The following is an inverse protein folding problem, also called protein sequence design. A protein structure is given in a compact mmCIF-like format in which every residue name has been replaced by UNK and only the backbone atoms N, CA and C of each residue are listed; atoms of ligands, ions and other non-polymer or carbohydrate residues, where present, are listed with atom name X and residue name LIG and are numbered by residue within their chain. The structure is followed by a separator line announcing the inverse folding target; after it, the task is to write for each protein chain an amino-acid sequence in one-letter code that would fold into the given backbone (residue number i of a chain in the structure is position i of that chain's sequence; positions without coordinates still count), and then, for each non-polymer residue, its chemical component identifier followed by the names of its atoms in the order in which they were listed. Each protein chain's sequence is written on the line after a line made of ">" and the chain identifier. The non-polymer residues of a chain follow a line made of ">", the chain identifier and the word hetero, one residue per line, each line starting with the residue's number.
data_IF_098486927498
#
_entry.id   IF_098486927498
#
_cell.length_a   1.000
_cell.length_b   1.000
_cell.length_c   1.000
_cell.angle_alpha   90.00
_cell.angle_beta   90.00
_cell.angle_gamma   90.00
#
_symmetry.space_group_name_H-M   'P 1'
#
loop_
_entity.id
_entity.type
_entity.pdbx_description
1 polymer ?
#
# COMPACT_ATOMS: atom_id res chain seq x y z
N UNK A 1 -19.60 14.31 -12.07
CA UNK A 1 -17.96 14.56 -11.43
C UNK A 1 -17.78 13.16 -10.92
N UNK A 2 -16.47 12.16 -11.52
CA UNK A 2 -15.79 11.14 -11.57
C UNK A 2 -15.93 10.58 -10.22
N UNK A 3 -16.34 9.29 -9.89
CA UNK A 3 -16.55 9.08 -8.63
C UNK A 3 -14.91 8.43 -7.95
N UNK A 4 -14.16 8.28 -8.63
CA UNK A 4 -12.37 7.71 -8.47
C UNK A 4 -11.80 9.40 -8.19
N UNK A 5 -12.40 10.89 -8.86
CA UNK A 5 -11.18 11.85 -8.70
C UNK A 5 -12.25 12.30 -7.17
N UNK A 6 -13.18 12.14 -6.91
CA UNK A 6 -13.62 12.27 -5.42
C UNK A 6 -12.75 11.75 -4.15
N UNK A 7 -12.59 10.33 -4.01
CA UNK A 7 -11.75 9.68 -3.44
C UNK A 7 -10.59 10.38 -3.83
N UNK A 8 -9.64 10.01 -4.70
CA UNK A 8 -8.58 10.88 -4.71
C UNK A 8 -8.41 12.25 -4.20
N UNK A 9 -9.54 13.19 -4.65
CA UNK A 9 -9.37 14.57 -4.13
C UNK A 9 -9.33 14.76 -2.34
N UNK A 10 -10.48 13.52 -1.64
CA UNK A 10 -10.28 13.69 -0.65
C UNK A 10 -8.93 13.09 0.38
N UNK A 11 -8.60 11.99 -0.18
CA UNK A 11 -7.08 11.14 0.64
C UNK A 11 -6.23 12.39 0.13
N UNK A 12 -6.15 13.34 -1.01
CA UNK A 12 -4.86 14.38 -0.84
C UNK A 12 -4.99 15.51 -0.31
N UNK A 13 -6.61 16.23 -0.06
CA UNK A 13 -7.38 17.05 1.39
C UNK A 13 -7.26 16.41 2.82
N UNK A 14 -6.27 15.29 2.94
CA UNK A 14 -6.34 14.99 3.76
C UNK A 14 -4.75 14.66 4.65
N UNK A 15 -4.12 13.94 3.07
CA UNK A 15 -2.32 14.24 2.91
C UNK A 15 -1.69 15.74 3.26
N UNK A 16 -2.79 16.81 2.44
CA UNK A 16 -2.06 17.77 2.86
C UNK A 16 -2.39 18.84 3.69
N UNK A 17 -3.40 18.25 4.90
CA UNK A 17 -3.46 18.73 6.14
C UNK A 17 -2.80 18.34 7.06
N UNK A 18 -1.82 16.96 6.68
CA UNK A 18 -0.94 16.65 7.56
C UNK A 18 -1.21 15.29 8.43
N UNK A 19 -2.34 14.68 7.90
CA UNK A 19 -3.20 14.23 8.95
C UNK A 19 -2.29 12.47 9.04
N UNK A 20 -1.20 12.25 8.47
CA UNK A 20 -0.55 10.70 8.07
C UNK A 20 0.78 11.12 8.82
N UNK A 21 1.01 12.76 8.66
CA UNK A 21 2.32 12.71 9.26
C UNK A 21 3.05 12.35 10.81
N UNK A 22 2.03 12.62 11.61
CA UNK A 22 2.47 12.17 13.17
C UNK A 22 3.03 9.95 13.02
N UNK A 23 3.83 10.09 13.78
CA UNK A 23 4.33 8.34 14.14
C UNK A 23 3.16 7.83 14.76
N UNK A 24 2.44 8.37 15.84
CA UNK A 24 1.35 8.16 16.63
C UNK A 24 -0.01 7.58 15.85
N UNK A 25 -0.13 8.23 14.47
CA UNK A 25 -1.41 8.33 13.53
C UNK A 25 -0.90 6.56 12.80
N UNK A 26 0.22 6.83 12.07
CA UNK A 26 1.14 5.61 11.14
C UNK A 26 0.96 4.34 11.77
N UNK A 27 1.19 4.60 13.37
CA UNK A 27 1.58 2.92 14.10
C UNK A 27 -0.03 3.17 14.44
N UNK A 28 -1.07 3.42 14.80
CA UNK A 28 -2.48 3.28 15.01
C UNK A 28 -2.84 2.59 13.49
N UNK A 29 -3.17 3.26 12.94
CA UNK A 29 -3.44 2.23 11.47
C UNK A 29 -2.72 1.25 11.33
N UNK A 30 -1.56 0.68 10.89
CA UNK A 30 -1.00 -0.26 11.23
C UNK A 30 -0.96 -1.89 12.15
N UNK A 31 -1.43 -0.69 13.35
CA UNK A 31 -2.34 -2.17 14.36
C UNK A 31 -3.25 -2.35 13.99
N UNK A 32 -4.48 -0.95 13.78
CA UNK A 32 -5.53 -1.60 13.33
C UNK A 32 -5.47 -2.32 12.23
N UNK A 33 -5.04 -2.72 11.28
CA UNK A 33 -4.88 -3.10 9.72
C UNK A 33 -4.54 -4.85 10.05
N UNK A 34 -3.27 -4.22 11.17
CA UNK A 34 -2.77 -5.87 12.29
C UNK A 34 -4.71 -6.78 12.45
N UNK A 35 -5.06 -6.10 13.35
CA UNK A 35 -6.83 -6.49 13.63
C UNK A 35 -7.32 -6.87 12.77
N UNK A 36 -7.77 -5.99 11.71
CA UNK A 36 -8.16 -6.55 10.56
C UNK A 36 -7.74 -7.91 10.13
N UNK A 37 -6.77 -7.99 9.96
CA UNK A 37 -6.51 -9.49 9.15
C UNK A 37 -6.96 -10.48 10.41
N UNK A 38 -6.57 -10.27 11.82
CA UNK A 38 -6.50 -11.16 12.94
C UNK A 38 -7.96 -11.75 13.04
N UNK A 39 -8.96 -11.09 13.08
CA UNK A 39 -10.11 -10.62 13.30
C UNK A 39 -10.58 -11.05 12.38
N UNK A 40 -10.27 -11.19 11.44
CA UNK A 40 -11.25 -11.89 9.84
C UNK A 40 -10.40 -12.76 9.25
N UNK A 41 -9.33 -13.69 10.09
CA UNK A 41 -8.67 -14.46 9.24
C UNK A 41 -9.70 -15.72 8.70
N UNK A 42 -10.54 -16.08 9.34
CA UNK A 42 -11.94 -16.96 8.39
C UNK A 42 -11.94 -16.82 7.41
N UNK A 43 -12.66 -15.49 7.47
CA UNK A 43 -12.97 -15.07 6.39
C UNK A 43 -12.71 -14.83 5.09
N UNK A 44 -11.26 -14.15 5.23
CA UNK A 44 -9.74 -13.95 4.37
C UNK A 44 -9.47 -15.54 3.51
N UNK A 45 -9.14 -16.53 4.50
CA UNK A 45 -9.10 -18.10 3.90
C UNK A 45 -10.23 -18.31 3.43
N UNK A 46 -11.23 -18.12 3.96
CA UNK A 46 -12.84 -18.29 3.16
C UNK A 46 -12.66 -17.78 1.67
N UNK A 47 -12.64 -16.31 1.35
CA UNK A 47 -12.24 -15.72 0.02
C UNK A 47 -11.08 -16.22 -0.75
N UNK A 48 -10.29 -16.79 -0.39
CA UNK A 48 -8.91 -17.56 -0.74
C UNK A 48 -8.80 -18.23 -1.47
N UNK A 49 -10.17 -19.30 -0.56
CA UNK A 49 -10.48 -20.54 -1.22
C UNK A 49 -11.69 -20.16 -2.26
N UNK A 50 -12.25 -19.30 -2.08
CA UNK A 50 -13.50 -19.46 -2.98
C UNK A 50 -12.78 -18.96 -4.49
N UNK A 51 -11.70 -18.04 -4.47
CA UNK A 51 -11.69 -17.38 -5.70
C UNK A 51 -10.40 -18.52 -6.01
N UNK A 52 -9.00 -19.01 -5.63
CA UNK A 52 -8.51 -20.10 -6.06
C UNK A 52 -8.26 -21.21 -6.09
N UNK A 53 -9.03 -21.92 -4.84
CA UNK A 53 -9.10 -23.10 -4.65
C UNK A 53 -8.29 -23.17 -3.82
N UNK A 54 -7.56 -21.87 -2.48
CA UNK A 54 -6.40 -22.19 -1.68
C UNK A 54 -6.42 -22.42 -0.60
N UNK A 55 -5.93 -24.18 -0.55
CA UNK A 55 -5.93 -24.98 0.88
C UNK A 55 -5.87 -23.61 1.99
N UNK A 56 -6.48 -24.03 3.73
CA UNK A 56 -6.63 -22.99 4.40
C UNK A 56 -4.75 -23.20 4.99
N UNK A 57 -3.88 -23.97 5.00
CA UNK A 57 -2.56 -23.82 5.29
C UNK A 57 -1.45 -22.98 4.30
N UNK A 58 -1.70 -23.22 2.90
CA UNK A 58 -1.38 -22.25 1.97
C UNK A 58 -1.74 -20.93 2.27
N UNK A 59 -3.28 -20.49 2.25
CA UNK A 59 -3.63 -19.55 2.38
C UNK A 59 -2.82 -18.29 3.47
N UNK A 60 -2.99 -18.90 4.79
CA UNK A 60 -2.29 -18.36 5.79
C UNK A 60 -0.50 -18.50 5.70
N UNK A 61 0.09 -19.29 4.90
CA UNK A 61 1.62 -19.20 5.04
C UNK A 61 1.80 -18.42 3.61
N UNK A 62 1.42 -18.19 2.52
CA UNK A 62 1.38 -17.45 1.16
C UNK A 62 0.66 -16.02 1.31
N UNK A 63 -0.23 -15.90 2.16
CA UNK A 63 -0.86 -14.70 2.20
C UNK A 63 -0.90 -13.83 3.47
N UNK A 64 -1.09 -14.42 4.67
CA UNK A 64 -1.61 -13.80 5.81
C UNK A 64 -0.28 -13.97 6.56
N UNK A 65 0.57 -14.39 6.70
CA UNK A 65 1.94 -14.47 7.41
C UNK A 65 2.81 -13.97 7.14
N UNK A 66 2.75 -13.70 5.85
CA UNK A 66 3.50 -12.67 4.80
C UNK A 66 3.15 -11.47 5.16
N UNK A 67 1.85 -10.96 5.45
CA UNK A 67 1.17 -9.28 5.63
C UNK A 67 1.57 -9.08 7.29
N UNK A 68 1.51 -10.47 8.41
CA UNK A 68 1.44 -9.93 9.40
C UNK A 68 3.32 -9.88 9.81
N UNK A 69 4.04 -10.51 9.06
CA UNK A 69 5.73 -10.05 9.64
C UNK A 69 5.69 -9.08 8.95
N UNK A 70 5.06 -8.57 7.72
CA UNK A 70 5.59 -7.28 7.55
C UNK A 70 5.08 -5.59 8.53
N UNK A 71 3.73 -5.91 8.91
CA UNK A 71 3.39 -5.43 10.06
C UNK A 71 4.16 -5.13 11.31
N UNK A 72 4.26 -6.59 11.34
CA UNK A 72 5.42 -6.76 12.43
C UNK A 72 6.86 -5.56 12.59
N UNK A 73 7.50 -5.74 11.14
CA UNK A 73 8.66 -5.49 10.95
C UNK A 73 8.70 -4.00 10.64
N UNK A 74 7.38 -3.64 10.27
CA UNK A 74 6.95 -1.86 10.18
C UNK A 74 6.84 -1.54 11.72
N UNK A 75 6.16 -1.58 12.25
CA UNK A 75 5.83 -1.58 13.45
C UNK A 75 6.52 -0.98 14.77
N UNK A 76 7.82 -2.29 14.64
CA UNK A 76 8.82 -1.90 15.51
C UNK A 76 10.19 -1.31 14.89
N UNK A 77 10.40 -1.04 13.20
CA UNK A 77 11.15 -0.81 13.12
C UNK A 77 10.88 1.25 12.50
N UNK A 78 9.53 1.67 12.11
CA UNK A 78 8.89 2.70 11.59
C UNK A 78 9.94 4.19 12.54
N UNK A 79 9.85 3.89 14.20
CA UNK A 79 10.37 5.09 14.38
C UNK A 79 11.78 5.77 13.99
N UNK A 80 12.71 4.29 14.06
CA UNK A 80 13.99 4.95 13.88
C UNK A 80 14.05 5.16 11.69
N UNK A 81 13.10 4.60 11.25
CA UNK A 81 13.03 5.02 9.28
C UNK A 81 12.51 6.30 9.38
N UNK A 82 12.05 7.07 10.39
CA UNK A 82 11.73 8.54 10.26
C UNK A 82 12.81 8.84 10.78
N UNK A 83 13.93 8.91 11.70
CA UNK A 83 15.10 9.41 11.82
C UNK A 83 16.06 10.14 11.07
N UNK A 84 16.70 11.52 11.16
CA UNK A 84 17.11 12.09 10.24
C UNK A 84 18.68 11.18 9.94
N UNK A 85 19.05 10.64 8.85
CA UNK A 85 20.29 9.92 8.31
C UNK A 85 21.18 10.66 8.20
N UNK A 86 22.44 11.10 9.83
CA UNK A 86 23.61 12.00 8.88
C UNK A 86 24.33 11.63 7.83
N UNK A 87 24.71 12.76 7.12
CA UNK A 87 26.09 11.73 5.78
C UNK A 87 27.24 12.39 6.18
N UNK A 88 28.36 12.33 5.80
CA UNK A 88 30.19 12.61 6.11
C UNK A 88 30.03 13.96 5.70
N UNK A 89 30.60 14.44 6.15
CA UNK A 89 30.77 16.45 6.07
C UNK A 89 32.28 16.38 5.19
N UNK A 90 32.54 17.37 4.04
CA UNK A 90 33.02 17.55 3.25
C UNK A 90 33.88 19.22 4.27
N UNK A 91 34.78 19.34 3.81
CA UNK A 91 36.09 20.79 4.56
C UNK A 91 34.83 22.36 3.93
N UNK A 92 34.16 22.16 2.63
CA UNK A 92 33.21 23.18 2.72
C UNK A 92 32.21 23.18 4.02
N UNK A 93 31.80 21.79 3.90
CA UNK A 93 29.99 21.80 4.84
C UNK A 93 30.45 21.43 6.29
N UNK A 94 32.37 21.66 6.99
CA UNK A 94 32.24 21.28 8.27
C UNK A 94 31.67 21.87 9.26
N UNK A 95 30.81 22.87 9.09
CA UNK A 95 30.00 23.92 10.09
C UNK A 95 28.49 23.68 9.79
N UNK A 96 28.10 23.00 8.60
CA UNK A 96 26.72 22.62 8.61
C UNK A 96 26.44 21.13 9.13
N UNK A 97 25.28 21.50 9.51
CA UNK A 97 24.23 20.13 9.06
C UNK A 97 24.23 19.45 8.43
N UNK A 98 24.08 17.73 7.83
CA UNK A 98 24.18 17.37 6.52
C UNK A 98 23.30 16.25 7.13
N UNK A 99 22.37 16.06 6.60
CA UNK A 99 21.08 14.40 6.86
C UNK A 99 20.61 14.98 5.40
N UNK A 100 20.27 12.88 5.77
CA UNK A 100 18.77 12.99 4.58
C UNK A 100 17.78 12.51 5.40
N UNK A 101 16.87 13.35 5.32
CA UNK A 101 15.35 13.37 5.95
C UNK A 101 14.38 12.49 5.09
N UNK A 102 13.27 11.58 5.59
CA UNK A 102 12.87 10.55 4.56
C UNK A 102 11.38 10.93 4.65
N UNK A 103 10.71 11.89 3.83
CA UNK A 103 9.13 12.15 3.98
C UNK A 103 8.01 11.56 2.93
N UNK A 104 6.96 11.69 3.48
CA UNK A 104 6.20 10.75 2.60
C UNK A 104 5.91 11.52 1.13
N UNK A 105 5.89 10.63 0.08
CA UNK A 105 5.20 11.15 -1.34
C UNK A 105 4.18 11.93 -1.56
N UNK A 106 3.02 11.08 -0.83
CA UNK A 106 1.57 11.78 -1.03
C UNK A 106 0.49 10.75 -1.11
N UNK A 107 -0.17 10.51 -2.01
CA UNK A 107 -1.59 9.54 -2.03
C UNK A 107 -0.94 8.42 -3.19
N UNK A 108 -0.43 7.20 -2.57
CA UNK A 108 0.05 6.13 -3.31
C UNK A 108 -0.70 5.38 -4.24
N UNK A 109 -0.89 4.92 -5.39
CA UNK A 109 -2.05 3.98 -5.79
C UNK A 109 -1.13 2.65 -5.59
N UNK A 110 -2.11 1.52 -4.99
CA UNK A 110 -1.73 0.02 -5.22
C UNK A 110 -2.97 -0.70 -6.08
N UNK A 111 -2.18 -1.33 -7.15
CA UNK A 111 -3.15 -2.10 -8.30
C UNK A 111 -2.48 -3.90 -7.46
N UNK A 112 -3.18 -4.30 -6.99
CA UNK A 112 -2.74 -5.93 -6.80
C UNK A 112 -3.37 -7.07 -7.82
N UNK A 113 -2.71 -7.62 -8.39
CA UNK A 113 -3.40 -8.91 -9.26
C UNK A 113 -4.09 -10.00 -8.45
N UNK A 114 -4.63 -10.99 -9.20
CA UNK A 114 -5.29 -11.94 -8.23
C UNK A 114 -5.06 -13.29 -8.07
N UNK A 115 -3.06 -13.60 -8.30
CA UNK A 115 -3.18 -15.14 -8.07
C UNK A 115 -2.65 -14.79 -6.17
N UNK A 116 -2.15 -13.76 -5.55
CA UNK A 116 -2.07 -13.48 -3.76
C UNK A 116 -2.98 -12.34 -4.04
N UNK A 117 -4.12 -12.21 -3.93
CA UNK A 117 -4.72 -11.19 -4.31
C UNK A 117 -4.53 -10.45 -2.79
N UNK A 118 -4.83 -10.82 -1.69
CA UNK A 118 -4.39 -10.45 -0.24
C UNK A 118 -2.89 -9.94 -0.08
N UNK A 119 -1.68 -10.42 0.28
CA UNK A 119 -0.56 -10.24 0.41
C UNK A 119 -0.10 -9.26 -0.72
N UNK A 120 -0.05 -9.53 -2.05
CA UNK A 120 0.22 -8.56 -3.21
C UNK A 120 -0.12 -7.16 -3.07
N UNK A 121 -1.21 -7.14 -2.22
CA UNK A 121 -2.17 -5.47 -2.48
C UNK A 121 -2.27 -5.07 -0.93
N UNK A 122 -2.03 -5.31 0.36
CA UNK A 122 -1.89 -5.43 1.78
C UNK A 122 -0.48 -4.88 2.13
N UNK A 123 0.32 -6.18 1.64
CA UNK A 123 2.05 -5.95 2.07
C UNK A 123 2.70 -4.40 1.40
N UNK A 124 2.09 -4.44 0.52
CA UNK A 124 3.08 -2.94 -0.01
C UNK A 124 1.76 -1.78 0.72
N UNK A 125 0.88 -1.50 1.12
CA UNK A 125 0.29 -0.86 1.78
C UNK A 125 0.86 -0.63 3.25
N UNK A 126 1.34 -1.76 3.74
CA UNK A 126 1.83 -1.49 4.93
C UNK A 126 3.09 -0.38 5.04
N UNK A 127 4.14 -0.44 3.84
CA UNK A 127 5.02 0.07 3.86
C UNK A 127 4.42 2.12 3.12
N UNK A 128 3.89 1.59 2.25
CA UNK A 128 2.79 3.23 2.17
C UNK A 128 2.35 3.84 3.19
N UNK A 129 1.46 2.76 4.80
CA UNK A 129 1.27 3.82 5.68
C UNK A 129 2.31 3.69 6.70
N UNK A 130 3.82 3.27 6.71
CA UNK A 130 4.73 3.12 7.83
C UNK A 130 5.61 4.69 7.11
N UNK A 131 5.40 4.48 5.50
CA UNK A 131 6.11 6.29 5.26
C UNK A 131 5.43 7.50 5.80
N UNK A 132 4.01 7.31 5.98
CA UNK A 132 3.21 8.47 5.95
C UNK A 132 2.05 8.46 4.96
N UNK A 133 1.98 7.55 4.07
CA UNK A 133 1.42 8.19 2.67
C UNK A 133 -0.22 8.02 2.99
N UNK A 134 -1.04 8.35 2.44
CA UNK A 134 -2.48 8.40 1.80
C UNK A 134 -2.71 7.50 0.89
N UNK A 135 -3.66 6.03 1.04
CA UNK A 135 -3.23 4.83 0.02
C UNK A 135 -4.82 4.88 -0.91
N UNK A 136 -4.68 4.20 -1.94
CA UNK A 136 -5.65 3.70 -2.97
C UNK A 136 -5.39 2.38 -2.76
N UNK A 137 -6.20 1.45 -3.15
CA UNK A 137 -6.36 -0.04 -3.24
C UNK A 137 -6.95 0.21 -4.16
N UNK A 138 -6.07 -1.10 -5.35
CA UNK A 138 -7.30 -0.97 -6.19
C UNK A 138 -7.02 -2.33 -6.77
N UNK A 139 -8.08 -3.70 -6.06
CA UNK A 139 -8.08 -5.09 -6.00
C UNK A 139 -8.01 -5.52 -7.34
N UNK A 140 -7.81 -7.20 -7.83
CA UNK A 140 -8.37 -7.20 -8.43
C UNK A 140 -9.71 -7.94 -8.94
N UNK A 141 -10.86 -7.73 -10.20
CA UNK A 141 -11.92 -7.87 -10.11
C UNK A 141 -11.85 -9.75 -10.54
N UNK A 142 -10.74 -10.12 -10.82
CA UNK A 142 -10.91 -11.67 -11.17
C UNK A 142 -11.30 -12.44 -9.58
N UNK A 143 -10.56 -11.63 -8.52
CA UNK A 143 -10.31 -12.94 -7.11
C UNK A 143 -11.47 -11.87 -6.53
N UNK A 144 -12.78 -11.67 -7.11
CA UNK A 144 -14.06 -11.39 -6.45
C UNK A 144 -14.21 -11.20 -5.36
N UNK A 145 -13.73 -12.69 -4.44
CA UNK A 145 -14.20 -12.58 -3.11
C UNK A 145 -13.72 -12.07 -2.28
N UNK A 146 -12.27 -12.09 -2.72
CA UNK A 146 -11.03 -11.21 -1.63
C UNK A 146 -11.45 -9.79 -2.33
N UNK A 147 -11.59 -9.34 -3.57
CA UNK A 147 -12.00 -7.96 -3.60
C UNK A 147 -12.84 -7.55 -2.74
N UNK A 148 -13.97 -8.04 -2.81
CA UNK A 148 -15.48 -7.54 -2.46
C UNK A 148 -14.72 -7.53 -0.43
N UNK A 149 -14.24 -8.24 0.17
CA UNK A 149 -14.09 -8.24 1.21
C UNK A 149 -12.93 -7.37 1.92
N UNK A 150 -11.74 -7.25 1.09
CA UNK A 150 -11.06 -6.00 1.38
C UNK A 150 -12.07 -5.05 1.34
N UNK A 151 -12.67 -4.60 0.02
CA UNK A 151 -13.80 -3.32 0.03
C UNK A 151 -14.58 -3.06 1.25
N UNK A 152 -15.53 -4.37 1.70
CA UNK A 152 -15.90 -4.23 3.11
C UNK A 152 -15.33 -3.72 4.83
N UNK A 153 -13.87 -4.78 4.68
CA UNK A 153 -13.36 -4.36 5.83
C UNK A 153 -12.51 -3.03 6.15
N UNK A 154 -11.96 -2.44 4.90
CA UNK A 154 -10.62 -1.44 5.39
C UNK A 154 -11.43 -0.28 5.86
N UNK A 155 -12.66 0.01 5.27
CA UNK A 155 -13.15 1.07 5.83
C UNK A 155 -13.87 1.46 7.34
N UNK A 156 -13.45 -0.27 7.95
CA UNK A 156 -14.57 -0.37 9.34
C UNK A 156 -13.05 -0.24 9.97
N UNK A 157 -11.64 -0.70 9.71
CA UNK A 157 -10.48 -0.79 10.69
C UNK A 157 -10.38 0.26 10.64
N UNK A 158 -9.71 1.32 9.31
CA UNK A 158 -8.60 2.42 8.61
C UNK A 158 -8.98 3.72 8.39
N UNK A 159 -8.69 4.46 8.67
CA UNK A 159 -8.79 5.81 8.52
C UNK A 159 -9.80 6.12 6.99
N UNK A 160 -11.30 6.03 6.77
CA UNK A 160 -11.56 6.65 5.70
C UNK A 160 -11.45 7.72 4.75
N UNK A 161 -10.50 9.07 5.14
CA UNK A 161 -10.09 9.90 4.93
C UNK A 161 -9.00 9.61 4.10
N UNK A 162 -7.74 8.85 4.73
CA UNK A 162 -6.88 8.57 4.14
C UNK A 162 -6.38 6.95 3.63
N UNK A 163 -7.49 6.29 3.46
CA UNK A 163 -7.47 4.89 2.93
C UNK A 163 -8.63 4.58 2.12
N UNK A 164 -8.90 4.09 1.18
CA UNK A 164 -9.77 3.94 -0.26
C UNK A 164 -9.40 2.47 -0.54
N UNK A 165 -11.09 1.68 -0.88
CA UNK A 165 -10.91 0.84 -1.99
C UNK A 165 -11.61 1.29 -3.20
N UNK A 166 -11.04 1.25 -4.24
CA UNK A 166 -11.76 2.02 -5.55
C UNK A 166 -11.38 0.14 -6.45
N UNK A 167 -12.65 -0.63 -6.62
CA UNK A 167 -13.08 -1.71 -7.21
C UNK A 167 -13.64 -1.25 -8.74
N UNK A 168 -13.31 -2.50 -9.51
CA UNK A 168 -13.90 -2.33 -11.09
C UNK A 168 -13.15 -2.79 -11.99
N UNK A 169 -12.99 -2.92 -13.24
CA UNK A 169 -12.10 -3.84 -14.08
C UNK A 169 -11.38 -2.31 -15.03
N UNK A 170 -11.14 -2.95 -16.11
CA UNK A 170 -9.94 -2.06 -16.72
C UNK A 170 -10.76 -0.59 -16.72
N UNK A 171 -11.74 -0.42 -17.21
CA UNK A 171 -12.32 1.05 -17.21
C UNK A 171 -12.35 1.87 -16.56
N UNK A 172 -12.28 1.05 -14.89
CA UNK A 172 -12.65 1.82 -13.59
C UNK A 172 -11.01 1.84 -13.24
N UNK A 173 -9.92 1.26 -13.78
CA UNK A 173 -8.37 1.61 -13.63
C UNK A 173 -8.02 2.88 -14.54
N UNK A 174 -8.61 2.28 -15.76
CA UNK A 174 -8.46 3.80 -16.19
C UNK A 174 -8.70 5.05 -15.91
N UNK A 175 -9.83 5.12 -15.61
CA UNK A 175 -10.47 6.26 -15.01
C UNK A 175 -9.95 6.85 -13.47
N UNK A 176 -9.33 5.65 -13.07
CA UNK A 176 -8.37 5.80 -11.80
C UNK A 176 -7.09 6.66 -12.17
N UNK A 177 -6.42 5.97 -13.38
CA UNK A 177 -5.01 6.20 -13.39
C UNK A 177 -5.58 7.76 -14.41
N UNK A 178 -6.71 8.64 -14.55
CA UNK A 178 -6.36 9.35 -15.06
C UNK A 178 -6.26 10.54 -13.74
N UNK A 179 -6.22 10.08 -13.01
CA UNK A 179 -5.76 10.95 -11.32
C UNK A 179 -4.40 10.86 -11.43
N UNK A 180 -3.78 12.77 -10.44
CA UNK A 180 -2.68 12.18 -10.38
C UNK A 180 -2.66 11.42 -8.63
N UNK A 181 -1.34 10.25 -8.54
CA UNK A 181 -0.60 10.36 -7.85
C UNK A 181 0.74 10.43 -7.55
N UNK A 182 1.08 10.24 -6.53
CA UNK A 182 2.73 10.60 -6.02
C UNK A 182 3.30 9.69 -6.29
N UNK A 183 3.06 8.26 -6.35
CA UNK A 183 3.73 7.08 -6.69
C UNK A 183 2.06 5.79 -6.89
N UNK A 184 2.49 4.96 -8.14
CA UNK A 184 1.87 4.11 -8.25
C UNK A 184 2.50 2.55 -8.22
N UNK A 185 2.28 1.60 -7.05
CA UNK A 185 2.58 0.44 -7.04
C UNK A 185 1.75 -1.00 -8.01
N UNK A 186 2.20 -1.42 -9.02
CA UNK A 186 1.57 -2.46 -9.83
C UNK A 186 2.29 -4.02 -10.17
N UNK A 187 1.16 -5.09 -9.38
CA UNK A 187 1.92 -5.84 -9.81
C UNK A 187 1.08 -6.66 -10.57
N UNK A 188 1.29 -7.22 -12.15
CA UNK A 188 0.79 -7.97 -12.91
C UNK A 188 1.23 -8.31 -14.39
N UNK A 189 0.40 -9.19 -14.97
CA UNK A 189 1.28 -9.92 -16.24
C UNK A 189 1.49 -8.90 -17.44
N UNK A 190 1.39 -8.07 -17.54
CA UNK A 190 1.81 -7.38 -18.73
C UNK A 190 3.16 -7.26 -19.24
N UNK A 191 3.98 -7.31 -18.17
CA UNK A 191 5.46 -7.68 -18.12
C UNK A 191 6.46 -8.06 -17.12
N UNK A 192 5.81 -9.26 -16.06
CA UNK A 192 6.46 -10.01 -15.44
C UNK A 192 6.96 -8.64 -14.14
N UNK A 193 6.61 -7.73 -14.32
CA UNK A 193 7.62 -7.03 -13.81
C UNK A 193 6.61 -5.95 -12.37
N UNK A 194 7.54 -5.85 -11.39
CA UNK A 194 6.76 -4.73 -10.48
C UNK A 194 6.76 -3.02 -10.72
N UNK A 195 6.22 -2.79 -11.17
CA UNK A 195 6.03 -2.03 -12.01
C UNK A 195 5.63 -0.58 -11.10
N UNK A 196 6.97 0.21 -10.61
CA UNK A 196 7.10 1.43 -9.70
C UNK A 196 6.98 2.40 -10.80
N UNK A 197 5.66 3.63 -10.67
CA UNK A 197 5.23 4.46 -11.71
C UNK A 197 5.57 5.94 -10.58
N UNK A 198 6.57 6.80 -10.56
CA UNK A 198 6.47 8.06 -10.02
C UNK A 198 6.32 9.32 -11.18
N UNK A 199 5.38 9.57 -11.03
CA UNK A 199 5.07 10.73 -12.11
C UNK A 199 5.61 11.79 -12.39
N UNK A 200 6.11 12.45 -11.47
CA UNK A 200 6.58 13.89 -11.63
C UNK A 200 8.09 13.53 -11.92
N UNK A 201 8.61 12.44 -12.34
CA UNK A 201 9.77 12.01 -12.87
C UNK A 201 10.08 11.56 -14.33
N UNK A 202 8.92 11.54 -15.11
CA UNK A 202 8.90 10.42 -16.31
C UNK A 202 9.54 9.46 -16.15
N UNK A 203 10.14 8.83 -14.97
CA UNK A 203 11.11 7.60 -14.74
C UNK A 203 10.16 6.36 -14.25
N UNK A 204 10.37 5.34 -14.90
CA UNK A 204 9.45 4.12 -14.77
C UNK A 204 10.50 3.42 -13.81
N UNK A 205 10.38 3.50 -12.14
CA UNK A 205 11.18 2.30 -11.92
C UNK A 205 11.22 0.80 -12.16
N UNK A 206 11.67 0.33 -13.33
CA UNK A 206 11.71 -1.38 -13.49
C UNK A 206 12.79 -1.93 -12.10
N UNK A 207 11.40 -2.50 -11.30
CA UNK A 207 12.21 -3.30 -10.34
C UNK A 207 11.83 -4.52 -10.67
N UNK A 208 12.76 -5.09 -11.88
CA UNK A 208 12.94 -6.70 -12.45
C UNK A 208 12.68 -7.54 -10.78
N UNK A 209 12.06 -8.22 -10.31
CA UNK A 209 11.52 -9.15 -9.01
C UNK A 209 12.02 -10.13 -10.03
N UNK A 210 12.60 -11.11 -10.20
CA UNK A 210 12.69 -12.75 -11.05
C UNK A 210 11.84 -12.90 -10.44
N UNK A 211 10.89 -12.86 -10.65
CA UNK A 211 9.50 -13.99 -10.08
C UNK A 211 10.32 -15.29 -11.67
N UNK A 212 11.14 -16.02 -10.82
CA UNK A 212 10.97 -17.55 -11.49
C UNK A 212 10.39 -17.90 -12.40
N UNK A 213 10.70 -18.83 -13.39
CA UNK A 213 10.12 -19.71 -14.67
C UNK A 213 8.40 -20.40 -14.44
#
# INVERSE_FOLDING_TARGET
>A
MDVQKQVVSRLRAAFQAGVTAPEEFRRAQLTQLGSMIRDNEEQIVAALHRDLGKPKFEAILSEVDIVMNELHHAISNMSGWMQPEYVPKNLATKLDDCFVQREPLGVVLIIGPWNYPLQLLIAPMVGAIAAGNCVVLKPSEISSATDSLVADLIPKYLSQDCYAVVRGGAEETKALLQNRFDHIFYTGRSLGLILILIPDLGLIFDLGLDLGP
#
